data_IF_783550661549
#
_entry.id   IF_783550661549
#
_cell.length_a   1.000
_cell.length_b   1.000
_cell.length_c   1.000
_cell.angle_alpha   90.00
_cell.angle_beta   90.00
_cell.angle_gamma   90.00
#
_symmetry.space_group_name_H-M   'P 1'
#
loop_
_entity.id
_entity.type
_entity.pdbx_description
1 polymer ?
#
# COMPACT_ATOMS: atom_id res chain seq x y z
N UNK A 1 32.40 1.41 -1.87
CA UNK A 1 31.96 2.91 -2.31
C UNK A 1 30.97 2.83 -2.02
N UNK A 2 30.42 3.01 -0.85
CA UNK A 2 29.02 3.68 -0.38
C UNK A 2 28.49 4.42 -0.74
N UNK A 3 27.75 4.19 -1.77
CA UNK A 3 26.81 5.29 -2.52
C UNK A 3 26.25 6.07 -1.42
N UNK A 4 27.32 7.42 -0.88
CA UNK A 4 26.93 8.60 -0.39
C UNK A 4 25.51 9.23 -0.63
N UNK A 5 24.55 9.55 -0.07
CA UNK A 5 22.99 9.95 -0.29
C UNK A 5 22.03 9.11 -1.20
N UNK A 6 22.16 7.90 -0.70
CA UNK A 6 20.75 6.77 -0.85
C UNK A 6 19.96 7.34 0.33
N UNK A 7 18.94 7.10 0.35
CA UNK A 7 17.99 7.23 1.16
C UNK A 7 17.26 5.85 1.65
N UNK A 8 18.80 5.19 2.77
CA UNK A 8 18.45 3.98 2.90
C UNK A 8 17.72 3.71 4.49
N UNK A 9 17.46 2.53 4.66
CA UNK A 9 17.48 2.69 6.52
C UNK A 9 18.55 2.59 6.58
N UNK A 10 18.12 3.10 8.18
CA UNK A 10 19.61 2.92 9.41
C UNK A 10 20.08 1.45 10.05
N UNK A 11 19.13 0.84 9.27
CA UNK A 11 19.49 -0.97 9.96
C UNK A 11 19.07 -1.89 8.71
N UNK A 12 20.17 -2.46 8.85
CA UNK A 12 20.38 -3.52 8.22
C UNK A 12 19.86 -4.64 8.27
N UNK A 13 19.37 -5.89 7.72
CA UNK A 13 19.08 -6.99 8.11
C UNK A 13 19.73 -8.09 7.61
N UNK A 14 20.23 -8.95 8.15
CA UNK A 14 21.06 -10.31 7.60
C UNK A 14 20.52 -10.76 6.91
N UNK A 15 21.39 -11.74 5.99
CA UNK A 15 20.64 -12.47 4.99
C UNK A 15 19.28 -13.38 5.43
N UNK A 16 19.25 -13.96 6.67
CA UNK A 16 18.38 -14.47 6.72
C UNK A 16 16.41 -14.10 7.14
N UNK A 17 17.20 -12.90 7.91
CA UNK A 17 16.10 -11.66 7.88
C UNK A 17 15.86 -11.90 6.82
N UNK A 18 16.25 -11.14 5.86
CA UNK A 18 15.79 -10.52 4.75
C UNK A 18 15.11 -11.54 3.61
N UNK A 19 15.45 -13.31 3.39
CA UNK A 19 15.05 -13.94 3.14
C UNK A 19 13.27 -14.14 3.59
N UNK A 20 13.33 -13.37 5.10
CA UNK A 20 12.18 -13.93 5.56
C UNK A 20 10.91 -12.86 5.00
N UNK A 21 11.42 -11.22 4.94
CA UNK A 21 10.95 -10.48 4.78
C UNK A 21 9.86 -10.95 3.06
N UNK A 22 11.12 -11.15 2.36
CA UNK A 22 10.75 -11.51 1.30
C UNK A 22 9.56 -12.59 1.49
N UNK A 23 9.67 -13.66 2.16
CA UNK A 23 8.52 -14.78 2.06
C UNK A 23 7.00 -13.86 2.74
N UNK A 24 7.61 -13.50 3.53
CA UNK A 24 6.60 -12.15 4.37
C UNK A 24 5.49 -11.11 3.47
N UNK A 25 6.31 -10.89 2.40
CA UNK A 25 5.62 -9.96 1.17
C UNK A 25 5.10 -11.12 0.37
N UNK A 26 5.65 -12.00 0.17
CA UNK A 26 4.92 -13.18 -1.03
C UNK A 26 3.71 -13.68 -0.47
N UNK A 27 3.54 -14.32 0.62
CA UNK A 27 2.19 -14.65 1.33
C UNK A 27 1.27 -13.57 1.66
N UNK A 28 2.13 -12.30 2.23
CA UNK A 28 0.95 -11.31 1.90
C UNK A 28 0.08 -11.03 0.61
N UNK A 29 0.87 -10.32 -0.17
CA UNK A 29 0.47 -10.81 -2.42
C UNK A 29 -0.49 -11.75 -2.20
N UNK A 30 -0.04 -13.34 -1.70
CA UNK A 30 -0.87 -14.02 -2.13
C UNK A 30 -1.98 -14.39 -1.71
N UNK A 31 -2.29 -13.78 0.10
CA UNK A 31 -3.31 -13.63 0.46
C UNK A 31 -4.83 -12.76 -0.05
N UNK A 32 -4.50 -12.29 -1.05
CA UNK A 32 -5.54 -11.90 -2.04
C UNK A 32 -6.13 -12.89 -2.73
N UNK A 33 -5.53 -14.47 -2.64
CA UNK A 33 -6.21 -15.25 -3.62
C UNK A 33 -7.70 -16.00 -2.66
N UNK A 34 -8.72 -16.53 -2.99
CA UNK A 34 -9.57 -17.31 -1.69
C UNK A 34 -9.13 -18.64 -1.68
N UNK A 35 -8.28 -19.62 -2.36
CA UNK A 35 -7.49 -20.28 -2.29
C UNK A 35 -6.55 -20.30 -0.97
N UNK A 36 -5.57 -19.41 -1.00
CA UNK A 36 -4.71 -19.23 0.42
C UNK A 36 -5.49 -18.63 1.03
N UNK A 37 -6.33 -17.51 1.24
CA UNK A 37 -7.30 -17.26 2.22
C UNK A 37 -8.18 -17.81 2.82
N UNK A 38 -8.70 -18.91 2.65
CA UNK A 38 -9.88 -20.10 3.23
C UNK A 38 -9.02 -20.96 3.73
N UNK A 39 -7.77 -21.20 3.44
CA UNK A 39 -6.90 -22.06 4.22
C UNK A 39 -6.25 -21.35 5.28
N UNK A 40 -6.44 -20.34 6.09
CA UNK A 40 -5.83 -19.47 6.78
C UNK A 40 -4.41 -19.38 7.07
N UNK A 41 -3.11 -19.90 5.68
CA UNK A 41 -2.03 -20.58 5.63
C UNK A 41 -1.37 -19.03 6.11
N UNK A 42 -1.68 -17.76 4.68
CA UNK A 42 -0.89 -16.18 5.12
C UNK A 42 -0.93 -15.60 6.32
N UNK A 43 -2.24 -16.06 7.49
CA UNK A 43 -2.02 -14.74 8.90
C UNK A 43 -1.38 -15.65 9.66
N UNK A 44 -1.72 -16.71 9.71
CA UNK A 44 -0.75 -18.39 10.21
C UNK A 44 0.82 -18.02 10.25
N UNK A 45 1.32 -18.23 8.92
CA UNK A 45 2.79 -18.25 8.87
C UNK A 45 3.34 -16.65 8.69
N UNK A 46 2.68 -15.53 8.83
CA UNK A 46 2.49 -14.49 9.40
C UNK A 46 3.00 -13.91 10.28
N UNK A 47 1.94 -14.14 11.65
CA UNK A 47 2.19 -14.75 12.60
C UNK A 47 3.52 -15.65 13.26
N UNK A 48 3.75 -16.64 12.72
CA UNK A 48 4.98 -17.38 13.21
C UNK A 48 6.25 -16.60 12.72
N UNK A 49 6.25 -15.46 11.66
CA UNK A 49 7.41 -14.79 11.19
C UNK A 49 7.13 -13.70 12.09
N UNK A 50 6.55 -12.83 12.76
CA UNK A 50 6.20 -12.15 13.92
C UNK A 50 6.97 -12.67 15.24
N UNK A 51 6.72 -13.58 15.31
CA UNK A 51 7.07 -14.41 16.82
C UNK A 51 8.41 -14.76 16.50
N UNK A 52 8.69 -15.41 15.38
CA UNK A 52 10.47 -15.44 14.88
C UNK A 52 11.24 -14.23 14.70
N UNK A 53 10.79 -13.21 14.38
CA UNK A 53 11.37 -11.78 14.44
C UNK A 53 11.56 -11.04 15.61
N UNK A 54 10.43 -12.04 16.98
CA UNK A 54 10.89 -11.15 17.89
C UNK A 54 12.03 -12.07 19.19
N UNK A 55 11.66 -13.61 18.38
CA UNK A 55 12.88 -14.47 19.18
C UNK A 55 13.88 -13.87 18.75
N UNK A 56 14.43 -13.85 17.67
CA UNK A 56 16.05 -13.50 17.10
C UNK A 56 16.04 -12.19 17.04
N UNK A 57 15.74 -11.02 17.10
CA UNK A 57 15.33 -9.80 17.15
C UNK A 57 15.69 -9.60 15.94
N UNK A 58 15.12 -9.96 14.88
CA UNK A 58 14.76 -9.21 13.50
C UNK A 58 13.93 -8.35 13.47
N UNK A 59 14.19 -7.11 13.64
CA UNK A 59 13.51 -6.23 13.97
C UNK A 59 12.73 -5.84 12.67
N UNK A 60 13.29 -5.59 11.58
CA UNK A 60 12.48 -5.58 10.30
C UNK A 60 11.63 -6.67 10.02
N UNK A 61 11.90 -7.57 9.85
CA UNK A 61 10.74 -8.71 9.87
C UNK A 61 9.50 -8.52 11.07
N UNK A 62 10.00 -8.52 12.33
CA UNK A 62 9.18 -7.75 13.32
C UNK A 62 8.07 -6.82 12.98
N UNK A 63 8.11 -5.75 13.09
CA UNK A 63 7.28 -4.90 12.44
C UNK A 63 7.10 -4.62 11.00
N UNK A 64 7.45 -5.25 9.61
CA UNK A 64 6.77 -6.11 8.96
C UNK A 64 5.46 -6.34 8.87
N UNK A 65 5.72 -7.40 10.04
CA UNK A 65 4.94 -8.86 9.81
C UNK A 65 3.25 -7.76 11.27
N UNK A 66 3.67 -7.17 11.70
CA UNK A 66 2.55 -6.32 12.59
C UNK A 66 1.58 -6.27 11.54
N UNK A 67 1.48 -5.03 10.67
CA UNK A 67 0.39 -4.89 9.66
C UNK A 67 -0.13 -5.83 8.66
N UNK A 68 0.87 -6.51 7.97
CA UNK A 68 0.46 -7.57 7.58
C UNK A 68 -0.40 -9.14 7.85
N UNK A 69 0.38 -9.52 8.86
CA UNK A 69 -0.82 -10.42 10.04
C UNK A 69 -1.78 -9.41 10.27
N UNK A 70 -1.89 -8.53 10.90
CA UNK A 70 -3.23 -7.99 11.39
C UNK A 70 -4.00 -7.73 10.28
N UNK A 71 -4.00 -7.47 9.35
CA UNK A 71 -4.22 -7.22 7.63
C UNK A 71 -4.65 -8.39 6.95
N UNK A 72 -4.09 -9.64 6.96
CA UNK A 72 -4.44 -10.67 6.53
C UNK A 72 -5.51 -11.55 7.60
N UNK A 73 -5.07 -11.65 8.83
CA UNK A 73 -6.67 -11.75 9.88
C UNK A 73 -7.71 -11.21 10.09
N UNK A 74 -7.94 -10.09 9.66
CA UNK A 74 -9.18 -9.21 9.84
C UNK A 74 -9.75 -10.03 8.22
N UNK A 75 -8.85 -9.91 7.12
CA UNK A 75 -9.45 -10.07 5.97
C UNK A 75 -9.92 -11.39 5.28
N UNK A 76 -9.29 -12.67 6.74
CA UNK A 76 -9.97 -13.83 6.88
C UNK A 76 -11.81 -13.57 6.54
N UNK A 77 -12.46 -12.60 7.56
CA UNK A 77 -13.91 -12.42 7.88
C UNK A 77 -14.41 -11.65 6.75
N UNK A 78 -15.69 -12.55 5.82
CA UNK A 78 -16.24 -11.88 4.44
C UNK A 78 -16.50 -10.48 4.84
N UNK A 79 -16.92 -10.19 5.67
CA UNK A 79 -17.39 -9.01 5.61
C UNK A 79 -16.47 -7.56 5.65
N UNK A 80 -15.08 -7.92 6.11
CA UNK A 80 -14.02 -6.96 6.66
C UNK A 80 -13.58 -6.64 5.05
N UNK A 81 -14.02 -7.03 4.28
CA UNK A 81 -13.82 -5.81 2.95
C UNK A 81 -14.73 -4.78 2.82
N UNK A 82 -16.01 -4.74 3.31
CA UNK A 82 -16.98 -3.64 3.41
C UNK A 82 -16.25 -2.54 4.18
N UNK A 83 -15.24 -2.58 4.81
CA UNK A 83 -14.92 -1.63 5.95
C UNK A 83 -13.61 -1.18 5.47
N UNK A 84 -13.08 -1.38 4.16
CA UNK A 84 -12.20 -0.52 3.67
C UNK A 84 -12.08 0.98 3.72
N UNK A 85 -11.31 1.66 3.53
CA UNK A 85 -9.57 1.39 4.32
C UNK A 85 -9.58 1.35 5.75
N UNK A 86 -10.57 1.23 6.49
CA UNK A 86 -10.58 1.28 8.11
C UNK A 86 -10.41 -0.26 8.43
N UNK A 87 -10.19 -1.20 7.97
CA UNK A 87 -8.94 -2.64 8.15
C UNK A 87 -7.61 -2.24 8.28
N UNK A 88 -6.95 -1.71 7.21
CA UNK A 88 -5.46 -1.33 6.82
C UNK A 88 -5.54 -0.36 7.89
N UNK A 89 -6.35 0.62 8.21
CA UNK A 89 -6.31 1.89 9.23
C UNK A 89 -5.58 1.21 10.45
N UNK A 90 -6.55 0.15 11.21
CA UNK A 90 -5.98 -0.67 12.41
C UNK A 90 -4.98 -1.48 12.09
N UNK A 91 -4.54 -2.29 11.07
CA UNK A 91 -3.49 -2.43 10.80
C UNK A 91 -2.04 -1.68 11.01
N UNK A 92 -2.03 -0.61 10.25
CA UNK A 92 -1.43 0.86 10.73
C UNK A 92 -1.14 1.14 12.09
N UNK A 93 -2.69 1.23 13.06
CA UNK A 93 -2.48 1.91 14.43
C UNK A 93 -1.94 0.57 15.11
N UNK A 94 -1.61 -0.64 14.58
CA UNK A 94 -0.67 -1.63 15.80
C UNK A 94 0.50 -1.78 15.72
N UNK A 95 1.07 -1.52 13.92
CA UNK A 95 2.58 -0.98 13.82
C UNK A 95 2.77 0.21 14.98
N UNK A 96 2.01 1.36 14.96
CA UNK A 96 2.42 2.40 15.57
C UNK A 96 2.44 2.32 17.15
N UNK A 97 1.71 1.66 17.85
CA UNK A 97 1.65 1.21 19.09
C UNK A 97 3.54 1.09 19.51
N UNK A 98 4.31 0.70 18.18
CA UNK A 98 5.81 0.62 18.81
C UNK A 98 6.37 1.34 18.09
N UNK A 99 5.67 2.84 17.65
CA UNK A 99 6.51 4.02 17.11
C UNK A 99 7.85 4.40 17.37
N UNK A 100 7.98 4.24 18.46
CA UNK A 100 8.83 4.80 19.68
C UNK A 100 10.15 3.60 19.35
N UNK A 101 9.88 2.56 19.57
CA UNK A 101 11.08 1.54 19.19
C UNK A 101 11.83 1.01 17.90
N UNK A 102 10.31 1.24 16.54
CA UNK A 102 10.87 1.60 15.33
C UNK A 102 11.82 2.76 15.27
N UNK A 103 11.59 3.89 15.72
CA UNK A 103 12.17 4.99 15.43
C UNK A 103 13.95 4.77 15.92
N UNK A 104 13.98 4.25 17.07
CA UNK A 104 15.39 3.91 17.94
C UNK A 104 16.00 3.27 16.79
N UNK A 105 15.03 2.38 16.28
CA UNK A 105 15.86 0.85 15.55
C UNK A 105 16.44 1.51 13.89
N UNK A 106 15.71 2.91 13.96
CA UNK A 106 16.33 3.40 12.38
C UNK A 106 15.12 3.34 11.32
N UNK A 107 14.36 2.33 11.31
CA UNK A 107 13.39 1.28 10.56
C UNK A 107 12.10 2.81 10.08
N UNK A 108 12.21 3.81 10.48
CA UNK A 108 11.11 5.20 10.48
C UNK A 108 11.74 5.69 9.20
N UNK A 109 13.04 5.34 8.29
CA UNK A 109 13.67 6.21 7.31
C UNK A 109 12.56 6.94 6.38
N UNK A 110 11.11 6.01 6.12
CA UNK A 110 10.23 6.68 5.27
C UNK A 110 8.92 7.72 5.77
N UNK A 111 9.00 7.50 7.04
CA UNK A 111 8.17 9.12 7.40
C UNK A 111 8.84 10.49 7.67
N UNK A 112 9.06 10.75 6.57
CA UNK A 112 9.41 12.49 5.88
C UNK A 112 8.50 12.75 4.85
N UNK A 113 8.87 13.86 5.37
CA UNK A 113 8.25 14.76 4.04
C UNK A 113 8.45 14.97 2.64
N UNK A 114 9.87 14.66 2.44
CA UNK A 114 10.47 14.50 1.46
C UNK A 114 11.10 15.91 0.94
N UNK A 115 11.96 16.02 -0.54
CA UNK A 115 12.70 17.23 -0.81
C UNK A 115 11.66 17.73 -2.03
N UNK A 116 11.71 19.11 -1.71
CA UNK A 116 10.74 19.60 -3.09
C UNK A 116 11.19 19.70 -4.16
N UNK A 117 11.11 19.28 -5.24
CA UNK A 117 11.61 19.72 -6.81
C UNK A 117 10.76 20.12 -8.04
N UNK A 118 11.07 20.37 -8.87
CA UNK A 118 10.25 21.00 -9.91
C UNK A 118 10.35 19.54 -10.82
N UNK A 119 10.92 18.66 -10.75
CA UNK A 119 10.84 17.07 -11.46
C UNK A 119 9.87 16.38 -10.61
N UNK A 120 10.03 16.40 -9.28
CA UNK A 120 8.95 15.49 -8.60
C UNK A 120 7.37 16.26 -8.78
N UNK A 121 6.86 17.89 -8.78
CA UNK A 121 6.32 18.15 -8.78
C UNK A 121 5.55 18.12 -10.31
N UNK A 122 6.63 18.33 -11.02
CA UNK A 122 5.88 17.89 -12.51
C UNK A 122 5.63 16.29 -13.21
N UNK A 123 6.40 15.53 -12.36
CA UNK A 123 5.85 13.73 -12.65
C UNK A 123 4.68 13.50 -11.52
N UNK A 124 4.21 14.14 -10.41
CA UNK A 124 3.20 14.56 -9.18
C UNK A 124 2.00 14.53 -10.89
N UNK A 125 2.22 15.72 -10.95
CA UNK A 125 1.05 16.70 -12.31
C UNK A 125 0.81 15.22 -12.88
N UNK A 126 1.91 14.84 -14.05
CA UNK A 126 1.73 14.23 -15.13
C UNK A 126 0.86 12.74 -14.75
N UNK A 127 1.63 12.18 -13.16
CA UNK A 127 1.00 11.03 -12.75
C UNK A 127 -0.72 10.60 -12.61
N UNK A 128 -0.61 12.11 -12.13
CA UNK A 128 -2.11 12.26 -11.29
C UNK A 128 -2.99 12.24 -12.84
N UNK A 129 -2.55 13.54 -13.95
CA UNK A 129 -3.67 13.21 -15.25
C UNK A 129 -3.68 11.57 -15.62
N UNK A 130 -2.42 10.52 -15.96
CA UNK A 130 -2.24 9.54 -16.21
C UNK A 130 -3.20 8.73 -15.98
N UNK A 131 -3.37 8.80 -14.64
CA UNK A 131 -3.83 7.83 -13.54
C UNK A 131 -5.31 8.29 -13.85
N UNK A 132 -5.97 9.51 -13.56
CA UNK A 132 -6.94 9.89 -14.06
C UNK A 132 -7.80 9.26 -15.38
N UNK A 133 -6.77 9.55 -16.15
CA UNK A 133 -7.18 8.78 -17.65
C UNK A 133 -7.36 7.64 -17.85
N UNK A 134 -6.74 6.90 -17.34
CA UNK A 134 -6.50 5.77 -17.26
C UNK A 134 -7.58 4.71 -16.01
N UNK A 135 -7.52 5.79 -15.35
CA UNK A 135 -9.28 4.99 -14.56
C UNK A 135 -10.58 5.25 -15.15
N UNK A 136 -10.55 6.58 -15.90
CA UNK A 136 -11.83 6.87 -17.03
C UNK A 136 -11.85 5.52 -18.36
N UNK A 137 -11.06 5.76 -18.48
CA UNK A 137 -11.03 4.60 -19.70
C UNK A 137 -10.98 3.62 -19.23
N UNK A 138 -10.22 2.42 -18.39
CA UNK A 138 -10.90 1.18 -17.79
C UNK A 138 -12.38 1.13 -17.80
N UNK A 139 -12.97 2.06 -17.19
CA UNK A 139 -14.01 2.33 -16.46
C UNK A 139 -15.07 2.19 -18.02
N UNK A 140 -14.86 3.27 -18.61
CA UNK A 140 -15.95 3.35 -19.92
C UNK A 140 -15.65 2.14 -21.20
N UNK A 141 -14.21 1.41 -21.47
CA UNK A 141 -14.06 0.70 -22.14
C UNK A 141 -14.34 -0.94 -21.56
N UNK A 142 -14.34 -1.09 -20.39
CA UNK A 142 -14.69 -2.31 -19.98
C UNK A 142 -15.75 -2.74 -19.45
N UNK A 143 -16.84 -1.72 -19.18
CA UNK A 143 -17.95 -1.65 -18.22
C UNK A 143 -18.19 -2.52 -16.72
N UNK A 144 -16.71 -3.03 -16.14
CA UNK A 144 -16.47 -3.53 -15.45
C UNK A 144 -17.89 -3.15 -13.90
N UNK A 145 -18.76 -4.39 -13.93
CA UNK A 145 -19.57 -4.50 -12.63
C UNK A 145 -18.93 -3.62 -10.95
N UNK A 146 -19.48 -2.51 -10.30
CA UNK A 146 -19.07 -2.07 -9.39
C UNK A 146 -19.92 -1.90 -8.62
N UNK A 147 -21.28 -2.28 -8.53
CA UNK A 147 -22.62 -2.42 -7.67
C UNK A 147 -22.15 -2.89 -6.26
N UNK A 148 -21.38 -3.72 -5.73
CA UNK A 148 -20.66 -3.84 -4.44
C UNK A 148 -19.94 -2.95 -3.94
N UNK A 149 -18.99 -2.23 -4.42
CA UNK A 149 -18.40 -0.42 -4.32
C UNK A 149 -19.69 0.16 -3.76
N UNK A 150 -20.70 0.60 -4.82
CA UNK A 150 -21.47 1.46 -4.71
C UNK A 150 -22.80 1.15 -3.88
N UNK A 151 -22.68 -0.03 -3.25
CA UNK A 151 -23.51 -0.62 -2.11
C UNK A 151 -23.06 -0.22 -1.09
N UNK A 152 -21.94 0.10 -1.22
CA UNK A 152 -21.11 0.19 0.57
C UNK A 152 -20.70 1.90 0.61
N UNK A 153 -20.85 2.84 -0.54
CA UNK A 153 -21.22 4.21 -0.26
C UNK A 153 -22.08 4.39 0.43
N UNK A 154 -22.21 5.68 1.57
CA UNK A 154 -23.10 6.43 2.03
C UNK A 154 -24.04 7.02 1.28
N UNK A 155 -25.44 6.39 1.43
CA UNK A 155 -26.59 7.36 0.90
C UNK A 155 -27.23 8.15 1.77
N UNK A 156 -27.16 9.73 0.36
CA UNK A 156 -27.70 10.45 0.97
C UNK A 156 -27.52 12.01 0.26
N UNK A 157 -27.77 13.12 1.10
CA UNK A 157 -27.17 14.40 -0.01
C UNK A 157 -26.32 14.95 -0.30
N UNK A 158 -25.73 14.93 -1.45
CA UNK A 158 -25.05 15.47 -2.30
C UNK A 158 -24.04 16.06 -1.63
N UNK A 159 -24.11 16.83 -0.48
CA UNK A 159 -22.92 17.07 0.39
C UNK A 159 -22.19 16.15 1.23
N UNK A 160 -22.73 15.15 1.92
CA UNK A 160 -22.50 13.90 2.92
C UNK A 160 -22.17 12.80 1.49
N UNK A 161 -22.09 12.60 0.04
CA UNK A 161 -21.40 12.05 -0.50
C UNK A 161 -19.99 12.41 -0.84
N UNK A 162 -20.05 13.69 -1.11
CA UNK A 162 -18.78 14.49 -1.81
C UNK A 162 -17.62 14.36 -0.29
N UNK A 163 -18.39 14.46 0.62
CA UNK A 163 -17.61 14.68 2.13
C UNK A 163 -16.75 13.23 2.27
N UNK A 164 -17.82 12.29 2.39
CA UNK A 164 -17.53 10.96 2.23
C UNK A 164 -16.52 10.29 1.40
N UNK A 165 -16.17 10.80 -0.18
CA UNK A 165 -15.61 10.72 -1.39
C UNK A 165 -13.98 11.02 -0.65
N UNK A 166 -14.14 12.42 -0.50
CA UNK A 166 -12.92 13.07 0.18
C UNK A 166 -12.35 12.43 0.86
N UNK A 167 -12.96 11.98 2.68
CA UNK A 167 -12.61 11.42 3.37
C UNK A 167 -11.97 10.38 3.00
N UNK A 168 -12.38 9.49 2.57
CA UNK A 168 -12.37 8.12 1.89
C UNK A 168 -10.76 8.21 1.22
N UNK A 169 -10.83 9.30 0.28
CA UNK A 169 -9.82 9.14 -0.67
C UNK A 169 -8.33 9.83 0.12
N UNK A 170 -8.47 11.25 1.48
CA UNK A 170 -7.36 11.09 2.22
C UNK A 170 -6.90 10.15 3.30
N UNK A 171 -8.01 9.30 3.71
CA UNK A 171 -7.62 8.14 4.42
C UNK A 171 -7.34 6.56 3.90
N UNK A 172 -7.22 6.70 3.00
CA UNK A 172 -7.11 5.19 1.71
C UNK A 172 -5.48 5.83 1.20
N UNK A 173 -5.30 6.85 0.48
CA UNK A 173 -3.92 7.14 0.45
C UNK A 173 -3.10 7.30 1.19
N UNK A 174 -3.51 8.25 2.47
CA UNK A 174 -2.56 7.61 4.02
C UNK A 174 -2.08 6.21 4.14
N UNK A 175 -3.00 5.45 4.22
CA UNK A 175 -3.11 4.04 4.52
C UNK A 175 -2.09 3.21 3.95
N UNK A 176 -2.45 3.57 2.27
CA UNK A 176 -2.15 2.41 1.52
C UNK A 176 -0.34 2.96 0.81
N UNK A 177 -0.49 4.63 0.89
CA UNK A 177 1.14 4.57 0.92
C UNK A 177 2.39 4.27 1.92
N UNK A 178 1.47 4.47 3.08
CA UNK A 178 2.68 4.03 4.61
C UNK A 178 2.92 2.31 4.54
N UNK A 179 2.08 1.59 4.03
CA UNK A 179 2.12 0.23 3.45
C UNK A 179 2.44 0.17 2.92
N UNK A 180 3.02 0.52 1.90
CA UNK A 180 3.26 0.06 0.65
C UNK A 180 4.89 0.79 0.20
N UNK A 181 4.89 2.02 0.19
CA UNK A 181 5.88 2.97 -0.07
C UNK A 181 6.58 3.35 1.16
N UNK A 182 6.20 3.49 2.39
CA UNK A 182 6.60 3.18 3.84
C UNK A 182 7.04 1.72 4.80
N UNK A 183 6.36 1.54 5.13
CA UNK A 183 6.88 -0.25 5.57
C UNK A 183 7.40 -1.42 4.86
N UNK A 184 6.49 -1.67 3.85
CA UNK A 184 7.08 -2.53 2.57
C UNK A 184 8.34 -2.12 1.83
N UNK A 185 8.59 -1.00 1.11
CA UNK A 185 9.80 -0.30 0.37
C UNK A 185 10.42 -0.56 1.74
N UNK A 186 10.61 0.03 3.20
CA UNK A 186 11.94 0.57 3.83
C UNK A 186 12.32 -0.96 4.15
N UNK A 187 11.43 -2.25 4.33
CA UNK A 187 11.85 -3.33 4.68
C UNK A 187 12.68 -3.78 3.86
N UNK A 188 12.20 -3.70 2.58
CA UNK A 188 13.01 -4.32 1.13
C UNK A 188 14.12 -3.77 1.32
N UNK A 189 14.71 -2.82 1.68
CA UNK A 189 15.93 -1.51 1.79
C UNK A 189 16.28 -2.40 3.01
N UNK A 190 16.02 -2.16 3.91
CA UNK A 190 16.89 -3.42 5.30
C UNK A 190 17.15 -4.78 4.84
N UNK A 191 16.87 -5.62 4.07
CA UNK A 191 17.22 -6.54 3.37
C UNK A 191 17.90 -6.24 2.71
N UNK A 192 18.87 -5.24 2.80
CA UNK A 192 19.84 -5.60 1.32
C UNK A 192 19.73 -5.48 -0.06
N UNK A 193 18.13 -5.50 -0.64
CA UNK A 193 17.39 -5.66 -1.90
C UNK A 193 17.66 -4.34 -2.14
N UNK A 194 18.07 -4.38 -3.56
CA UNK A 194 18.42 -3.02 -4.41
C UNK A 194 16.86 -2.39 -4.43
N UNK A 195 17.03 -0.71 -4.78
CA UNK A 195 16.27 -0.04 -5.07
C UNK A 195 15.50 -0.09 -5.78
N UNK A 196 16.14 -0.67 -6.68
CA UNK A 196 15.15 -0.55 -8.16
C UNK A 196 14.39 -1.70 -7.98
N UNK A 197 14.87 -3.02 -7.59
CA UNK A 197 14.29 -4.29 -7.26
C UNK A 197 13.27 -3.79 -6.25
N UNK A 198 13.66 -3.60 -5.29
CA UNK A 198 12.71 -3.34 -3.77
C UNK A 198 11.53 -2.04 -4.58
N UNK A 199 11.59 -0.90 -5.52
CA UNK A 199 10.41 -0.55 -6.14
C UNK A 199 9.67 -1.57 -6.93
N UNK A 200 10.24 -2.16 -7.77
CA UNK A 200 9.28 -3.04 -8.86
C UNK A 200 8.48 -4.49 -7.51
N UNK A 201 9.23 -4.91 -6.57
CA UNK A 201 8.47 -5.33 -5.54
C UNK A 201 7.53 -5.18 -5.26
N UNK A 202 7.40 -3.75 -4.51
CA UNK A 202 6.44 -3.35 -3.87
C UNK A 202 5.34 -2.69 -4.79
N UNK A 203 5.23 -2.64 -5.75
CA UNK A 203 4.59 -2.14 -6.74
C UNK A 203 3.70 -3.81 -7.71
N UNK A 204 4.62 -4.64 -7.72
CA UNK A 204 4.11 -5.63 -7.89
C UNK A 204 2.81 -6.44 -6.55
N UNK A 205 3.89 -6.24 -5.91
CA UNK A 205 2.51 -6.48 -4.34
C UNK A 205 1.17 -5.29 -4.30
N UNK A 206 1.15 -4.49 -4.28
CA UNK A 206 0.37 -3.23 -4.70
C UNK A 206 -0.72 -3.79 -5.48
N UNK A 207 -0.24 -4.28 -6.87
CA UNK A 207 -1.54 -4.20 -8.12
C UNK A 207 -1.95 -5.92 -7.69
N UNK A 208 -1.04 -6.67 -7.15
CA UNK A 208 -1.70 -8.00 -7.45
C UNK A 208 -3.08 -8.12 -5.80
N UNK A 209 -2.62 -6.99 -4.77
CA UNK A 209 -3.65 -7.23 -3.65
C UNK A 209 -5.02 -6.16 -4.09
N UNK A 210 -4.98 -5.48 -5.74
CA UNK A 210 -6.28 -4.45 -5.90
C UNK A 210 -6.36 -6.01 -7.13
N UNK A 211 -6.72 -6.99 -6.84
CA UNK A 211 -7.51 -8.04 -8.00
C UNK A 211 -8.92 -8.06 -7.57
N UNK A 212 -9.44 -7.88 -6.12
CA UNK A 212 -10.51 -7.35 -6.56
C UNK A 212 -11.32 -6.01 -5.67
N UNK A 213 -10.10 -5.15 -6.01
CA UNK A 213 -10.21 -3.65 -5.48
C UNK A 213 -10.70 -2.88 -6.54
N UNK A 214 -10.34 -1.58 -6.71
CA UNK A 214 -10.26 -0.66 -7.70
C UNK A 214 -9.42 -0.19 -8.64
N UNK A 215 -8.68 -0.25 -9.57
CA UNK A 215 -9.30 -0.80 -10.90
C UNK A 215 -9.48 -2.74 -10.18
N UNK A 216 -10.50 -3.33 -10.85
CA UNK A 216 -10.56 -4.80 -10.58
C UNK A 216 -10.03 -5.68 -11.54
N UNK A 217 -9.55 -6.61 -11.54
CA UNK A 217 -9.44 -8.02 -11.96
C UNK A 217 -8.10 -7.64 -12.90
N UNK A 218 -7.53 -8.62 -13.75
CA UNK A 218 -6.06 -9.08 -13.89
C UNK A 218 -6.11 -7.54 -15.15
N UNK A 219 -6.50 -6.82 -15.56
CA UNK A 219 -6.26 -5.46 -16.21
C UNK A 219 -6.35 -4.40 -15.45
N UNK A 220 -6.88 -4.93 -13.70
CA UNK A 220 -6.45 -4.15 -13.05
C UNK A 220 -5.57 -4.09 -12.21
N UNK A 221 -5.05 -5.44 -11.66
CA UNK A 221 -4.06 -5.82 -11.06
C UNK A 221 -2.73 -4.89 -11.77
N UNK A 222 -2.69 -5.29 -13.40
CA UNK A 222 -1.78 -4.25 -14.63
C UNK A 222 -1.54 -2.77 -13.99
N UNK A 223 -2.95 -1.99 -14.41
CA UNK A 223 -2.97 -1.04 -13.78
C UNK A 223 -2.78 -0.19 -12.40
N UNK A 224 -2.87 -0.90 -11.24
CA UNK A 224 -2.48 -0.81 -9.71
C UNK A 224 -1.18 -1.06 -10.25
N UNK A 225 -0.73 -2.04 -10.40
CA UNK A 225 0.74 -1.93 -10.96
C UNK A 225 1.94 -0.92 -11.25
N UNK A 226 0.88 -0.26 -12.73
CA UNK A 226 1.72 0.66 -12.83
C UNK A 226 1.99 1.78 -12.33
N UNK A 227 0.22 2.11 -11.46
CA UNK A 227 -0.27 3.28 -10.68
C UNK A 227 1.31 3.02 -9.41
N UNK A 228 1.72 1.53 -8.83
CA UNK A 228 2.75 1.86 -7.90
C UNK A 228 4.20 1.46 -8.17
N UNK A 229 4.33 1.38 -9.49
CA UNK A 229 5.61 1.95 -9.89
C UNK A 229 5.63 3.53 -10.23
N UNK A 230 4.53 4.51 -10.54
CA UNK A 230 4.47 5.56 -10.88
C UNK A 230 5.17 6.61 -9.38
N UNK A 231 3.75 5.88 -8.20
CA UNK A 231 3.97 6.55 -6.77
C UNK A 231 5.36 5.90 -5.92
N UNK A 232 6.24 4.61 -6.29
CA UNK A 232 7.07 4.50 -5.86
C UNK A 232 8.36 5.44 -6.06
N UNK A 233 8.16 5.54 -7.39
CA UNK A 233 9.04 6.65 -8.28
C UNK A 233 9.04 7.88 -7.76
N UNK A 234 7.79 8.31 -7.84
CA UNK A 234 7.84 9.64 -6.46
C UNK A 234 8.04 9.64 -5.21
N UNK A 235 8.09 8.83 -4.66
CA UNK A 235 8.88 8.67 -3.02
C UNK A 235 10.37 8.66 -3.03
N UNK A 236 10.65 7.77 -4.79
CA UNK A 236 12.33 7.59 -4.62
C UNK A 236 12.95 9.21 -4.71
N UNK A 237 12.00 10.18 -5.87
CA UNK A 237 12.70 11.77 -6.13
C UNK A 237 12.76 12.15 -4.82
N UNK A 238 11.73 12.09 -4.33
CA UNK A 238 11.24 13.35 -3.63
C UNK A 238 11.84 12.51 -1.45
N UNK A 239 12.36 11.21 -2.07
CA UNK A 239 13.04 10.87 -0.38
C UNK A 239 12.09 11.26 0.46
N UNK A 240 10.62 11.01 0.06
CA UNK A 240 9.46 11.28 1.43
C UNK A 240 8.44 10.67 0.73
N UNK A 241 7.56 10.65 2.02
CA UNK A 241 5.70 10.22 1.81
C UNK A 241 4.58 10.66 1.07
N UNK A 242 5.47 11.79 1.44
CA UNK A 242 3.69 13.38 1.42
C UNK A 242 3.31 13.41 -0.21
N UNK A 243 4.53 13.22 -1.07
CA UNK A 243 4.41 13.63 -2.34
C UNK A 243 3.27 12.27 -3.00
N UNK A 244 3.63 10.99 -2.92
CA UNK A 244 3.18 9.82 -3.18
C UNK A 244 1.55 9.93 -3.05
N UNK A 245 1.60 10.44 -0.98
CA UNK A 245 -0.18 10.69 -0.65
C UNK A 245 -1.05 11.11 -1.16
N UNK A 246 -0.35 12.44 -1.92
CA UNK A 246 -0.88 13.61 -2.96
C UNK A 246 -1.40 12.98 -3.93
N UNK A 247 -0.20 12.45 -5.07
CA UNK A 247 -0.77 12.21 -6.11
C UNK A 247 -1.77 10.90 -5.89
N UNK A 248 -1.64 10.06 -5.00
CA UNK A 248 -2.52 8.71 -4.42
C UNK A 248 -4.08 9.50 -4.21
N UNK A 249 -4.34 10.50 -3.43
CA UNK A 249 -5.67 11.19 -2.65
C UNK A 249 -6.23 11.57 -4.44
N UNK A 250 -5.34 12.21 -5.53
CA UNK A 250 -6.21 12.78 -6.22
C UNK A 250 -6.24 11.73 -7.27
N UNK A 251 -6.04 10.48 -7.61
CA UNK A 251 -6.35 9.26 -7.89
C UNK A 251 -7.56 8.65 -7.42
N UNK A 252 -7.58 8.37 -6.03
CA UNK A 252 -8.70 8.31 -5.36
C UNK A 252 -10.40 9.37 -5.62
N UNK A 253 -9.56 10.71 -5.36
CA UNK A 253 -10.76 11.53 -5.83
C UNK A 253 -11.50 11.41 -7.20
N UNK A 254 -10.62 10.35 -8.50
CA UNK A 254 -11.30 10.16 -9.61
C UNK A 254 -12.10 8.94 -9.50
N UNK A 255 -11.58 7.43 -8.31
CA UNK A 255 -12.60 6.41 -8.26
C UNK A 255 -13.86 7.10 -7.67
N UNK A 256 -13.71 7.96 -6.67
CA UNK A 256 -14.41 8.47 -5.92
C UNK A 256 -16.02 9.16 -7.01
N UNK A 257 -15.25 10.27 -7.69
CA UNK A 257 -16.30 10.66 -9.17
C UNK A 257 -16.52 10.07 -10.05
N UNK A 258 -16.02 8.72 -10.15
CA UNK A 258 -16.14 7.31 -11.61
C UNK A 258 -17.68 6.75 -10.10
N UNK A 259 -17.25 6.65 -9.12
CA UNK A 259 -18.36 5.84 -8.53
C UNK A 259 -19.63 6.56 -8.10
N UNK A 260 -19.70 8.03 -7.82
CA UNK A 260 -20.46 8.83 -7.21
C UNK A 260 -21.39 9.39 -8.51
N UNK A 261 -20.80 9.24 -9.90
CA UNK A 261 -21.61 9.93 -10.63
C UNK A 261 -21.56 9.36 -12.02
N UNK A 262 -20.88 8.19 -12.24
CA UNK A 262 -20.99 7.60 -13.45
C UNK A 262 -21.74 6.24 -13.52
N UNK A 263 -21.80 5.99 -11.93
CA UNK A 263 -21.70 4.15 -11.66
C UNK A 263 -23.16 4.30 -11.83
N UNK A 264 -24.53 4.85 -12.65
CA UNK A 264 -25.70 4.81 -12.73
C UNK A 264 -25.84 3.68 -13.12
#
# INVERSE_FOLDING_TARGET
MKEEGKDLPFYSAGKREGLLILFSAVLFTSSVFEEVRILFIAPVLLFLFLILGRLFGFRSLFYLNIPLFVLSFINIFPYAKNLWPGTLILALLFYFLFYKRIKTDGLLGWWRRGEFSSSVLGFSVLFILAASLALVLWFYLLSPDISDIKDNFPKGELWVLISAGIGFAILNAIAEEFLFRGILFESFLSANISIRLSWILQAISFGILHLHGFPRGWIGVGLACIYGLMTGWIRILSKGIVYPIAVHFFADITIATIVLFFAT
#
